data_IF_571065279654
#
_entry.id   IF_571065279654
#
_cell.length_a   1.000
_cell.length_b   1.000
_cell.length_c   1.000
_cell.angle_alpha   90.00
_cell.angle_beta   90.00
_cell.angle_gamma   90.00
#
_symmetry.space_group_name_H-M   'P 1'
#
loop_
_entity.id
_entity.type
_entity.pdbx_description
1 polymer ?
#
# COMPACT_ATOMS: atom_id res chain seq x y z
N UNK A 1 16.89 -2.78 -11.89
CA UNK A 1 16.69 -1.61 -11.54
C UNK A 1 16.18 -1.82 -9.91
N UNK A 2 14.38 -1.52 -10.37
CA UNK A 2 13.70 -2.01 -8.96
C UNK A 2 14.17 -2.14 -7.81
N UNK A 3 14.92 -3.89 -7.91
CA UNK A 3 15.37 -4.96 -6.80
C UNK A 3 16.48 -4.22 -6.33
N UNK A 4 16.98 -3.66 -6.93
CA UNK A 4 18.63 -2.48 -6.42
C UNK A 4 18.09 -1.60 -5.51
N UNK A 5 16.93 -0.54 -5.89
CA UNK A 5 16.29 0.66 -5.60
C UNK A 5 15.48 0.02 -4.09
N UNK A 6 14.55 -1.03 -4.18
CA UNK A 6 14.04 -1.57 -3.12
C UNK A 6 15.21 -1.75 -1.71
N UNK A 7 16.07 -2.63 -2.54
CA UNK A 7 17.15 -3.21 -1.44
C UNK A 7 17.65 -2.04 -0.60
N UNK A 8 18.44 -0.77 -1.25
CA UNK A 8 18.92 0.35 -0.98
C UNK A 8 17.65 1.28 0.01
N UNK A 9 16.86 1.53 -0.33
CA UNK A 9 15.63 1.91 0.77
C UNK A 9 15.45 1.02 1.68
N UNK A 10 15.27 -0.17 1.83
CA UNK A 10 15.54 -1.14 3.12
C UNK A 10 16.46 -0.94 3.79
N UNK A 11 18.08 -1.20 3.56
CA UNK A 11 18.95 -0.93 4.13
C UNK A 11 18.74 0.95 4.66
N UNK A 12 18.53 1.59 4.13
CA UNK A 12 18.54 2.89 4.70
C UNK A 12 17.24 3.02 6.03
N UNK A 13 16.46 2.53 6.07
CA UNK A 13 15.33 2.50 7.25
C UNK A 13 16.05 1.44 7.90
N UNK A 14 16.82 0.50 8.08
CA UNK A 14 17.00 -0.64 9.11
C UNK A 14 16.55 -2.31 8.29
N UNK A 15 15.74 -2.01 7.52
CA UNK A 15 15.02 -3.23 7.49
C UNK A 15 16.00 -4.11 6.45
N UNK A 16 15.45 -5.59 6.54
CA UNK A 16 15.79 -6.90 5.97
C UNK A 16 16.22 -6.07 4.41
N UNK A 17 17.52 -6.65 4.09
CA UNK A 17 17.58 -6.39 2.32
C UNK A 17 16.80 -6.61 1.89
N UNK A 18 16.12 -7.98 1.90
CA UNK A 18 15.55 -8.79 0.61
C UNK A 18 14.09 -8.83 1.68
N UNK A 19 12.93 -8.18 1.00
CA UNK A 19 11.52 -8.40 1.91
C UNK A 19 11.33 -9.85 2.27
N UNK A 20 11.12 -9.99 3.60
CA UNK A 20 10.60 -11.59 4.01
C UNK A 20 9.30 -12.69 2.98
N UNK A 21 9.16 -13.05 2.64
CA UNK A 21 8.23 -14.21 1.63
C UNK A 21 6.83 -13.80 2.13
N UNK A 22 6.66 -13.78 3.19
CA UNK A 22 5.57 -13.65 3.95
C UNK A 22 5.01 -12.26 4.15
N UNK A 23 5.97 -11.09 3.99
CA UNK A 23 5.54 -10.03 4.16
C UNK A 23 5.10 -9.80 2.79
N UNK A 24 6.21 -9.83 1.45
CA UNK A 24 5.54 -9.99 0.47
C UNK A 24 4.46 -10.17 -0.13
N UNK A 25 3.92 -11.50 0.26
CA UNK A 25 2.93 -12.03 -0.11
C UNK A 25 1.70 -10.76 0.70
N UNK A 26 1.47 -10.36 1.87
CA UNK A 26 0.73 -9.57 2.42
C UNK A 26 0.92 -8.22 2.22
N UNK A 27 1.70 -7.96 2.11
CA UNK A 27 1.88 -6.00 0.79
C UNK A 27 1.20 -6.40 -0.48
N UNK A 28 1.61 -7.67 -0.91
CA UNK A 28 0.65 -8.02 -2.19
C UNK A 28 -0.64 -7.88 -2.26
N UNK A 29 -1.05 -8.94 -1.21
CA UNK A 29 -2.36 -8.64 -0.90
C UNK A 29 -2.89 -7.43 -0.48
N UNK A 30 -2.71 -6.30 0.07
CA UNK A 30 -2.61 -5.46 0.35
C UNK A 30 -3.18 -4.51 -0.68
N UNK A 31 -1.80 -4.24 -1.81
CA UNK A 31 -1.80 -3.65 -2.75
C UNK A 31 -3.18 -4.53 -3.69
N UNK A 32 -3.26 -5.38 -3.95
CA UNK A 32 -4.12 -5.86 -4.92
C UNK A 32 -5.39 -5.59 -4.28
N UNK A 33 -6.06 -5.33 -3.02
CA UNK A 33 -7.22 -4.88 -2.91
C UNK A 33 -6.89 -3.76 -2.72
N UNK A 34 -5.87 -2.54 -2.80
CA UNK A 34 -6.59 -1.46 -3.25
C UNK A 34 -6.20 -0.63 -4.56
N UNK A 35 -5.45 -1.81 -5.17
CA UNK A 35 -6.00 -1.39 -6.61
C UNK A 35 -7.46 -1.96 -7.18
N UNK A 36 -7.85 -2.61 -6.31
CA UNK A 36 -9.15 -3.04 -6.74
C UNK A 36 -10.67 -2.10 -6.69
N UNK A 37 -10.46 -1.12 -5.62
CA UNK A 37 -10.84 0.22 -5.15
C UNK A 37 -10.50 0.73 -5.96
N UNK A 38 -8.74 1.34 -6.42
CA UNK A 38 -9.12 2.50 -7.50
C UNK A 38 -9.63 2.19 -8.73
N UNK A 39 -9.40 0.72 -9.17
CA UNK A 39 -9.61 0.99 -10.48
C UNK A 39 -11.83 0.72 -10.63
N UNK A 40 -12.42 0.34 -9.26
CA UNK A 40 -14.08 0.51 -9.62
C UNK A 40 -14.55 2.25 -8.95
N UNK A 41 -13.56 3.19 -8.42
CA UNK A 41 -14.18 4.04 -7.87
C UNK A 41 -13.59 5.52 -8.41
N UNK A 42 -12.09 5.05 -9.29
CA UNK A 42 -11.48 6.68 -9.75
C UNK A 42 -11.20 5.65 -11.42
N UNK A 43 -10.94 4.53 -12.01
CA UNK A 43 -10.47 4.42 -13.07
C UNK A 43 -11.43 4.02 -14.10
N UNK A 44 -12.73 4.04 -13.56
CA UNK A 44 -13.99 3.31 -14.48
C UNK A 44 -14.39 1.90 -14.78
N UNK A 45 -13.16 1.22 -13.82
CA UNK A 45 -13.87 -0.07 -14.33
C UNK A 45 -14.92 -0.74 -13.90
N UNK A 46 -15.86 -1.75 -14.15
CA UNK A 46 -17.07 -2.22 -13.55
C UNK A 46 -16.68 -3.70 -12.56
N UNK A 47 -17.39 -3.51 -11.50
CA UNK A 47 -17.21 -4.00 -10.56
C UNK A 47 -16.31 -5.80 -11.33
N UNK A 48 -17.19 -6.45 -12.21
CA UNK A 48 -16.79 -7.38 -12.75
C UNK A 48 -15.39 -7.51 -13.70
N UNK A 49 -15.26 -6.46 -13.92
CA UNK A 49 -13.49 -5.79 -14.33
C UNK A 49 -12.74 -6.36 -13.66
N UNK A 50 -12.96 -5.28 -12.66
CA UNK A 50 -11.97 -5.55 -11.71
C UNK A 50 -11.91 -6.45 -10.43
N UNK A 51 -12.90 -7.15 -10.37
CA UNK A 51 -13.04 -8.73 -10.03
C UNK A 51 -11.98 -9.77 -10.69
N UNK A 52 -12.23 -9.59 -12.45
CA UNK A 52 -11.08 -10.54 -12.94
C UNK A 52 -9.56 -9.87 -12.90
N UNK A 53 -9.59 -8.80 -12.68
CA UNK A 53 -7.86 -8.54 -12.45
C UNK A 53 -7.26 -8.70 -11.26
N UNK A 54 -8.15 -8.22 -10.07
CA UNK A 54 -7.64 -7.78 -8.90
C UNK A 54 -8.32 -8.74 -7.81
N UNK A 55 -9.08 -9.64 -8.30
CA UNK A 55 -9.93 -10.69 -7.47
C UNK A 55 -11.02 -10.13 -6.53
N UNK A 56 -11.61 -10.87 -5.74
CA UNK A 56 -12.15 -10.37 -4.78
C UNK A 56 -11.82 -10.01 -3.07
N UNK A 57 -12.08 -8.54 -2.65
CA UNK A 57 -11.08 -7.68 -1.37
C UNK A 57 -12.05 -8.89 -0.45
N UNK A 58 -11.21 -9.46 -0.54
CA UNK A 58 -11.63 -10.24 1.22
C UNK A 58 -11.37 -9.62 2.50
N UNK A 59 -12.29 -9.42 3.37
CA UNK A 59 -12.15 -8.98 4.59
C UNK A 59 -12.23 -7.76 4.87
N UNK A 60 -12.38 -6.95 3.77
CA UNK A 60 -12.33 -5.87 3.28
C UNK A 60 -13.67 -5.24 2.87
N UNK A 61 -14.58 -4.82 3.57
CA UNK A 61 -15.79 -4.13 3.19
C UNK A 61 -16.04 -2.35 3.21
N UNK A 62 -16.80 -2.22 1.99
CA UNK A 62 -16.75 -1.01 1.10
C UNK A 62 -17.13 0.21 2.07
N UNK A 63 -18.37 -0.08 3.17
CA UNK A 63 -18.58 1.54 3.17
C UNK A 63 -17.64 2.46 4.08
N UNK A 64 -16.33 2.05 4.53
CA UNK A 64 -15.81 3.17 4.77
C UNK A 64 -14.94 3.93 3.70
N UNK A 65 -14.33 4.03 2.57
CA UNK A 65 -13.18 3.93 2.27
C UNK A 65 -13.67 4.58 0.56
N UNK A 66 -13.98 5.68 0.80
CA UNK A 66 -14.33 6.40 -0.34
C UNK A 66 -13.01 7.06 -0.67
N UNK A 67 -12.34 6.76 -1.80
CA UNK A 67 -11.12 7.02 -2.29
C UNK A 67 -11.18 8.65 -2.74
N UNK A 68 -10.67 9.45 -2.54
CA UNK A 68 -10.41 10.44 -3.04
C UNK A 68 -9.05 11.16 -3.27
N UNK A 69 -8.86 11.36 -4.67
CA UNK A 69 -7.77 11.85 -5.54
C UNK A 69 -7.47 12.82 -4.48
N UNK A 70 -6.15 13.31 -3.86
CA UNK A 70 -5.63 14.62 -2.79
C UNK A 70 -4.61 15.51 -4.54
N UNK A 71 -4.49 16.77 -3.46
CA UNK A 71 -3.70 17.39 -3.99
C UNK A 71 -2.01 16.62 -3.79
N UNK A 72 -0.96 16.42 -4.23
CA UNK A 72 0.15 16.32 -4.24
C UNK A 72 0.89 16.81 -2.61
N UNK A 73 0.28 18.07 -2.86
CA UNK A 73 1.10 18.29 -1.20
C UNK A 73 0.55 17.80 -0.02
N UNK A 74 -1.04 17.53 -0.40
CA UNK A 74 -1.77 17.00 0.82
C UNK A 74 -1.14 15.60 0.93
N UNK A 75 -1.29 14.91 -0.21
CA UNK A 75 -0.79 13.35 -0.33
C UNK A 75 0.82 13.11 0.71
N UNK A 76 1.63 14.17 0.24
CA UNK A 76 3.32 14.18 0.96
C UNK A 76 2.94 14.27 2.28
N UNK A 77 2.07 15.35 2.69
CA UNK A 77 1.84 15.28 3.92
C UNK A 77 1.45 14.11 4.67
N UNK A 78 0.12 13.74 4.16
CA UNK A 78 -0.16 12.74 4.90
C UNK A 78 0.48 11.30 5.02
N UNK A 79 1.14 11.01 4.18
CA UNK A 79 2.45 9.93 4.02
C UNK A 79 3.69 10.41 5.00
N UNK A 80 4.04 11.20 4.60
CA UNK A 80 4.99 11.43 5.61
C UNK A 80 4.72 11.85 7.37
N UNK A 81 3.67 12.13 7.72
CA UNK A 81 2.95 11.76 8.99
C UNK A 81 2.84 10.11 9.49
N UNK A 82 2.20 9.58 8.31
CA UNK A 82 2.19 8.10 8.25
C UNK A 82 3.64 7.19 8.75
N UNK A 83 4.38 7.55 7.39
CA UNK A 83 5.74 7.19 8.13
C UNK A 83 6.30 7.56 9.16
N UNK A 84 6.33 8.39 9.63
CA UNK A 84 7.11 9.24 11.03
C UNK A 84 6.61 8.39 12.31
N UNK A 85 5.27 8.35 12.39
CA UNK A 85 4.51 7.27 13.12
C UNK A 85 4.35 6.24 13.41
N UNK A 86 5.11 5.30 11.87
CA UNK A 86 5.66 3.69 12.08
C UNK A 86 6.91 4.24 12.49
N UNK A 87 8.25 4.97 12.06
CA UNK A 87 9.03 4.81 12.45
C UNK A 87 9.18 5.02 14.07
N UNK A 88 8.35 6.17 14.71
CA UNK A 88 8.23 6.19 16.02
C UNK A 88 7.59 5.17 16.93
N UNK A 89 6.91 4.10 16.67
CA UNK A 89 6.70 3.26 17.17
C UNK A 89 7.79 1.91 17.12
N UNK A 90 8.08 1.81 15.33
CA UNK A 90 9.39 0.68 15.47
C UNK A 90 10.43 0.99 16.75
N UNK A 91 10.84 2.48 16.97
CA UNK A 91 12.16 2.90 18.22
C UNK A 91 11.34 2.43 19.31
N UNK A 92 10.19 2.44 19.49
CA UNK A 92 9.38 2.17 20.98
C UNK A 92 9.45 0.77 21.17
N UNK A 93 9.16 0.14 19.87
CA UNK A 93 9.12 -1.42 20.38
C UNK A 93 10.71 -2.30 20.43
N UNK A 94 11.86 -1.40 19.89
CA UNK A 94 13.00 -1.80 20.87
C UNK A 94 13.27 -1.27 22.41
#
# INVERSE_FOLDING_TARGET
LEQRLLTAVHLRYGLPAETPALWKKTIKKADTIAAFFEATQLAGFSEVEARKYFGKPEGYHPPALLIKPLPAREAEALFLDAFNRMEQALVAAQ
#
